data_IF_566678732238
#
_entry.id   IF_566678732238
#
_cell.length_a   1.000
_cell.length_b   1.000
_cell.length_c   1.000
_cell.angle_alpha   90.00
_cell.angle_beta   90.00
_cell.angle_gamma   90.00
#
_symmetry.space_group_name_H-M   'P 1'
#
loop_
_entity.id
_entity.type
_entity.pdbx_description
1 polymer ?
#
# COMPACT_ATOMS: atom_id res chain seq x y z
N UNK A 1 5.49 -10.65 5.53
CA UNK A 1 6.40 -11.70 5.70
C UNK A 1 5.16 -12.68 5.62
N UNK A 2 5.06 -13.64 4.33
CA UNK A 2 4.71 -14.87 3.82
C UNK A 2 4.62 -15.78 4.13
N UNK A 3 4.15 -16.78 5.20
CA UNK A 3 3.90 -18.01 5.70
C UNK A 3 3.36 -18.79 4.90
N UNK A 4 4.38 -19.97 4.79
CA UNK A 4 4.33 -21.11 3.86
C UNK A 4 3.65 -22.01 4.22
N UNK A 5 2.67 -22.55 2.63
CA UNK A 5 1.45 -23.40 3.05
C UNK A 5 1.44 -24.43 4.02
N UNK A 6 2.78 -24.25 4.53
CA UNK A 6 3.00 -25.89 5.91
C UNK A 6 3.06 -25.10 6.85
N UNK A 7 3.29 -24.12 6.93
CA UNK A 7 3.70 -23.13 8.42
C UNK A 7 1.97 -22.71 8.39
N UNK A 8 1.49 -22.87 7.70
CA UNK A 8 -0.65 -22.25 8.05
C UNK A 8 -1.16 -23.66 8.15
N UNK A 9 -0.72 -24.44 8.32
CA UNK A 9 -1.62 -25.73 8.30
C UNK A 9 -0.95 -25.75 9.81
N UNK A 10 0.57 -25.90 10.70
CA UNK A 10 0.66 -25.77 12.12
C UNK A 10 0.20 -24.73 12.58
N UNK A 11 -0.31 -23.84 12.22
CA UNK A 11 -0.80 -22.40 12.81
C UNK A 11 -1.68 -22.72 13.53
N UNK A 12 -2.96 -22.91 12.45
CA UNK A 12 -4.28 -23.42 12.56
C UNK A 12 -4.49 -24.40 13.05
N UNK A 13 -3.62 -25.61 13.57
CA UNK A 13 -3.77 -26.72 14.29
C UNK A 13 -3.43 -25.75 15.97
N UNK A 14 -2.57 -25.47 16.21
CA UNK A 14 -2.40 -24.34 17.55
C UNK A 14 -3.49 -23.82 18.15
N UNK A 15 -4.15 -22.63 16.99
CA UNK A 15 -5.47 -22.27 17.52
C UNK A 15 -5.88 -22.54 17.23
N UNK A 16 -6.92 -23.99 17.14
CA UNK A 16 -7.43 -25.19 17.44
C UNK A 16 -7.21 -25.54 18.49
N UNK A 17 -5.97 -26.04 19.00
CA UNK A 17 -6.19 -26.78 20.78
C UNK A 17 -6.03 -25.58 21.41
N UNK A 18 -6.03 -24.12 21.52
CA UNK A 18 -6.07 -22.82 22.08
C UNK A 18 -7.47 -22.53 22.03
N UNK A 19 -8.22 -23.04 21.47
CA UNK A 19 -10.05 -22.90 21.31
C UNK A 19 -9.72 -21.39 21.09
N UNK A 20 -9.13 -20.69 20.20
CA UNK A 20 -9.23 -19.35 19.51
C UNK A 20 -9.84 -19.33 17.82
N UNK A 21 -10.28 -18.68 17.76
CA UNK A 21 -10.61 -18.16 16.12
C UNK A 21 -9.92 -17.42 15.27
N UNK A 22 -8.90 -18.01 14.73
CA UNK A 22 -8.25 -17.60 13.42
C UNK A 22 -8.80 -16.72 12.79
N UNK A 23 -9.04 -15.32 12.88
CA UNK A 23 -9.49 -14.56 11.97
C UNK A 23 -8.33 -14.14 10.85
N UNK A 24 -8.42 -14.67 9.84
CA UNK A 24 -7.18 -14.14 8.33
C UNK A 24 -8.27 -13.36 7.89
N UNK A 25 -7.49 -11.71 7.84
CA UNK A 25 -7.65 -10.65 7.05
C UNK A 25 -7.20 -10.92 5.83
N UNK A 26 -8.05 -11.16 4.99
CA UNK A 26 -7.60 -11.02 3.21
C UNK A 26 -6.82 -9.79 2.99
N UNK A 27 -5.57 -10.08 2.16
CA UNK A 27 -5.45 -8.86 1.22
C UNK A 27 -5.92 -7.84 1.26
N UNK A 28 -6.31 -6.73 1.29
CA UNK A 28 -7.23 -5.31 0.75
C UNK A 28 -8.27 -5.10 2.00
N UNK A 29 -8.28 -6.04 2.97
CA UNK A 29 -9.15 -5.43 3.99
C UNK A 29 -8.75 -5.13 5.18
N UNK A 30 -7.37 -5.16 5.39
CA UNK A 30 -6.53 -4.03 5.99
C UNK A 30 -7.01 -2.34 5.86
N UNK A 31 -6.68 -2.04 4.55
CA UNK A 31 -7.38 -0.78 4.40
C UNK A 31 -8.46 -0.27 4.21
N UNK A 32 -9.85 -1.11 4.96
CA UNK A 32 -11.08 -0.89 5.43
C UNK A 32 -10.82 -1.04 6.49
N UNK A 33 -10.17 -1.99 7.58
CA UNK A 33 -10.48 -2.46 9.16
C UNK A 33 -9.56 -1.68 9.69
N UNK A 34 -8.22 -0.88 9.50
CA UNK A 34 -7.11 -0.42 9.80
C UNK A 34 -7.72 1.32 9.91
N UNK A 35 -8.01 2.21 10.96
CA UNK A 35 -8.61 3.30 10.75
C UNK A 35 -7.75 4.15 10.69
N UNK A 36 -6.15 3.76 10.92
CA UNK A 36 -5.06 4.69 10.43
C UNK A 36 -5.04 4.86 8.68
N UNK A 37 -5.33 3.54 8.33
CA UNK A 37 -5.04 3.15 7.14
C UNK A 37 -5.90 3.47 6.41
N UNK A 38 -7.30 3.69 6.87
CA UNK A 38 -8.43 4.48 6.17
C UNK A 38 -8.07 5.70 5.99
N UNK A 39 -8.10 6.15 7.21
CA UNK A 39 -7.82 7.77 7.22
C UNK A 39 -6.98 8.85 6.96
N UNK A 40 -5.48 7.93 7.46
CA UNK A 40 -4.58 8.81 7.12
C UNK A 40 -3.50 8.29 5.62
N UNK A 41 -3.19 6.90 5.94
CA UNK A 41 -2.67 6.36 4.87
C UNK A 41 -3.02 6.51 3.62
N UNK A 42 -4.27 6.00 3.07
CA UNK A 42 -5.54 6.49 1.49
C UNK A 42 -4.93 7.52 1.60
N UNK A 43 -5.54 8.85 2.10
CA UNK A 43 -5.70 10.27 2.24
C UNK A 43 -4.56 10.61 1.33
N UNK A 44 -3.06 10.29 2.06
CA UNK A 44 -1.80 10.66 1.82
C UNK A 44 -1.59 9.79 0.48
N UNK A 45 -1.82 8.88 0.33
CA UNK A 45 -1.37 8.20 -0.80
C UNK A 45 -2.24 8.55 -2.39
N UNK A 46 -3.22 9.34 -2.34
CA UNK A 46 -3.97 9.72 -2.98
C UNK A 46 -4.00 11.42 -3.49
N UNK A 47 -4.20 11.94 -2.12
CA UNK A 47 -3.84 13.49 -2.05
C UNK A 47 -2.73 14.35 -2.38
N UNK A 48 -1.50 13.22 -2.12
CA UNK A 48 -0.12 13.81 -1.96
C UNK A 48 0.56 13.84 -3.42
N UNK A 49 0.39 12.59 -4.42
CA UNK A 49 0.61 12.74 -5.96
C UNK A 49 -0.09 13.54 -6.37
N UNK A 50 -1.26 13.78 -6.31
CA UNK A 50 -2.45 15.21 -6.66
C UNK A 50 -1.45 16.16 -6.57
N UNK A 51 -1.22 16.70 -5.68
CA UNK A 51 -0.88 18.38 -5.52
C UNK A 51 0.46 17.95 -5.85
N UNK A 52 0.92 17.27 -5.79
CA UNK A 52 2.53 16.77 -6.93
C UNK A 52 2.56 17.53 -7.79
N UNK A 53 1.65 16.74 -8.29
CA UNK A 53 1.82 16.77 -9.93
C UNK A 53 1.16 17.98 -10.63
N UNK A 54 0.02 18.68 -9.41
CA UNK A 54 -0.28 20.40 -10.03
C UNK A 54 1.04 20.96 -9.55
N UNK A 55 1.70 20.70 -8.30
CA UNK A 55 3.09 22.02 -8.16
C UNK A 55 4.05 21.71 -8.90
N UNK A 56 4.02 20.84 -9.54
CA UNK A 56 5.11 20.12 -10.59
C UNK A 56 4.63 20.70 -12.10
N UNK A 57 3.46 20.72 -12.40
CA UNK A 57 2.46 21.17 -13.52
C UNK A 57 3.48 22.38 -14.17
N UNK A 58 3.22 23.12 -13.66
CA UNK A 58 4.21 24.60 -14.12
C UNK A 58 5.47 25.20 -14.09
N UNK A 59 6.23 23.94 -15.02
CA UNK A 59 7.34 24.41 -15.85
C UNK A 59 7.73 23.55 -16.62
N UNK A 60 8.47 24.05 -17.50
CA UNK A 60 8.90 23.51 -18.84
C UNK A 60 9.30 22.22 -18.66
N UNK A 61 8.68 21.09 -18.53
CA UNK A 61 9.35 19.81 -18.11
C UNK A 61 9.35 19.13 -19.36
N UNK A 62 10.16 18.54 -19.75
CA UNK A 62 10.64 17.11 -20.72
C UNK A 62 9.33 16.17 -19.92
N UNK A 63 8.85 15.48 -21.11
CA UNK A 63 7.67 14.42 -20.35
C UNK A 63 8.66 12.86 -20.91
N UNK A 64 9.10 11.90 -20.86
CA UNK A 64 9.06 10.88 -21.31
C UNK A 64 7.57 10.12 -22.09
N UNK A 65 7.79 9.34 -23.34
CA UNK A 65 6.70 8.95 -24.37
C UNK A 65 5.67 8.77 -23.13
N UNK A 66 5.91 8.05 -22.20
CA UNK A 66 5.11 7.28 -21.21
C UNK A 66 4.36 8.21 -20.40
N UNK A 67 4.21 9.79 -20.61
CA UNK A 67 3.55 10.55 -20.18
C UNK A 67 4.64 10.77 -18.40
N UNK A 68 5.43 10.30 -18.10
CA UNK A 68 6.06 10.95 -16.68
C UNK A 68 6.92 11.68 -16.99
N UNK A 69 7.66 12.30 -16.04
CA UNK A 69 8.28 13.76 -15.59
C UNK A 69 9.81 13.23 -16.61
N UNK A 70 10.68 13.50 -16.85
CA UNK A 70 11.40 13.44 -17.34
C UNK A 70 12.65 13.74 -16.30
N UNK A 71 13.57 13.21 -15.65
CA UNK A 71 14.86 13.18 -14.58
C UNK A 71 15.31 14.62 -14.79
N UNK A 72 15.30 15.95 -14.33
CA UNK A 72 15.98 17.59 -14.75
C UNK A 72 17.89 16.88 -14.66
N UNK A 73 18.57 17.64 -15.82
CA UNK A 73 19.92 17.42 -15.78
C UNK A 73 20.19 18.91 -14.89
N UNK A 74 20.97 18.31 -13.86
CA UNK A 74 21.87 19.34 -13.41
C UNK A 74 22.98 20.02 -13.90
N UNK A 75 22.91 21.33 -14.27
CA UNK A 75 24.89 21.56 -15.24
C UNK A 75 25.50 22.13 -13.81
#
# INVERSE_FOLDING_TARGET
MCLTSSEHILAKKCFKEAKTHLAVIPEGLTSQLQPLNVSINKLFKVFMPEEWNKWMGPGNHDLIPTGRMKRPTIT
#
